data_IF_108202031709
#
_entry.id   IF_108202031709
#
_cell.length_a   1.000
_cell.length_b   1.000
_cell.length_c   1.000
_cell.angle_alpha   90.00
_cell.angle_beta   90.00
_cell.angle_gamma   90.00
#
_symmetry.space_group_name_H-M   'P 1'
#
loop_
_entity.id
_entity.type
_entity.pdbx_description
1 polymer ?
#
# COMPACT_ATOMS: atom_id res chain seq x y z
N UNK A 1 5.35 30.30 2.52
CA UNK A 1 4.50 29.13 2.40
C UNK A 1 3.95 28.33 3.15
N UNK A 2 3.09 27.78 4.03
CA UNK A 2 2.86 26.72 5.06
C UNK A 2 3.78 25.51 4.65
N UNK A 3 5.09 25.18 5.36
CA UNK A 3 5.31 23.63 5.46
C UNK A 3 4.53 22.66 5.54
N UNK A 4 4.32 21.81 5.16
CA UNK A 4 3.40 20.54 5.53
C UNK A 4 4.70 19.41 5.37
N UNK A 5 4.49 18.55 6.88
CA UNK A 5 5.11 17.31 7.12
C UNK A 5 4.41 16.60 7.08
N UNK A 6 5.08 15.37 6.14
CA UNK A 6 4.13 14.15 5.84
C UNK A 6 4.73 13.07 6.00
N UNK A 7 4.05 12.00 7.14
CA UNK A 7 4.31 10.96 7.82
C UNK A 7 3.52 10.05 7.00
N UNK A 8 4.48 9.32 6.25
CA UNK A 8 4.31 7.74 5.47
C UNK A 8 4.21 6.67 5.89
N UNK A 9 3.35 5.92 6.20
CA UNK A 9 3.35 4.68 7.21
C UNK A 9 2.61 3.64 6.28
N UNK A 10 3.51 2.64 5.57
CA UNK A 10 2.79 1.51 5.52
C UNK A 10 1.99 0.42 6.97
N UNK A 11 0.89 -0.29 6.38
CA UNK A 11 -0.07 -0.66 7.04
C UNK A 11 0.43 -1.99 7.83
N UNK A 12 0.48 -2.19 8.77
CA UNK A 12 0.88 -3.59 9.71
C UNK A 12 0.71 -4.74 8.88
N UNK A 13 1.07 -5.63 8.81
CA UNK A 13 0.74 -7.22 8.63
C UNK A 13 -0.47 -7.39 8.60
N UNK A 14 -1.00 -8.31 7.21
CA UNK A 14 -1.67 -9.11 7.08
C UNK A 14 -1.57 -10.28 6.99
N UNK A 15 -3.00 -11.47 6.73
CA UNK A 15 -2.44 -12.57 6.72
C UNK A 15 -2.42 -12.66 4.95
N UNK A 16 -2.96 -11.78 4.27
CA UNK A 16 -2.34 -12.09 2.96
C UNK A 16 -0.91 -12.23 2.96
N UNK A 17 -0.13 -11.09 3.35
CA UNK A 17 0.81 -10.76 3.78
C UNK A 17 1.93 -12.11 4.21
N UNK A 18 1.45 -12.34 5.49
CA UNK A 18 1.77 -13.67 5.94
C UNK A 18 1.57 -15.25 5.23
N UNK A 19 1.02 -15.09 4.27
CA UNK A 19 1.06 -16.02 3.19
C UNK A 19 1.56 -15.83 2.04
N UNK A 20 2.49 -14.41 2.04
CA UNK A 20 3.20 -13.92 0.99
C UNK A 20 2.10 -14.39 -0.66
N UNK A 21 1.23 -13.77 -0.40
CA UNK A 21 0.24 -13.11 -1.56
C UNK A 21 0.16 -11.91 -2.09
N UNK A 22 -0.13 -11.71 -3.91
CA UNK A 22 -0.66 -10.68 -3.84
C UNK A 22 -1.49 -10.02 -2.89
N UNK A 23 -1.31 -8.23 -2.65
CA UNK A 23 -2.46 -7.68 -1.92
C UNK A 23 -2.60 -6.43 -2.52
N UNK A 24 -3.26 -5.85 -3.19
CA UNK A 24 -3.78 -4.88 -3.94
C UNK A 24 -4.93 -4.25 -3.66
N UNK A 25 -5.79 -4.47 -4.20
CA UNK A 25 -7.42 -4.24 -3.46
C UNK A 25 -8.25 -5.18 -2.75
N UNK A 26 -7.59 -6.16 -2.99
CA UNK A 26 -8.04 -7.07 -1.90
C UNK A 26 -7.53 -7.07 -0.81
N UNK A 27 -8.27 -7.18 0.22
CA UNK A 27 -8.08 -6.93 1.85
C UNK A 27 -7.64 -8.54 2.83
N UNK A 28 -7.34 -8.65 4.36
CA UNK A 28 -7.29 -9.30 4.81
C UNK A 28 -7.12 -8.85 6.34
N UNK A 29 -7.56 -8.98 7.22
CA UNK A 29 -7.27 -8.88 8.67
C UNK A 29 -5.65 -8.61 8.82
N UNK A 30 -5.55 -7.17 10.36
CA UNK A 30 -4.26 -7.65 10.61
C UNK A 30 -3.77 -8.91 10.94
N UNK A 31 -2.34 -9.21 10.91
CA UNK A 31 -2.01 -10.65 12.19
C UNK A 31 -1.83 -9.94 13.45
N UNK A 32 -1.50 -10.78 14.48
CA UNK A 32 -1.04 -10.42 16.07
C UNK A 32 -0.01 -9.45 15.71
N UNK A 33 0.92 -9.93 14.88
CA UNK A 33 2.46 -9.17 14.29
C UNK A 33 1.93 -7.89 13.74
N UNK A 34 1.09 -7.84 12.95
CA UNK A 34 0.56 -6.33 12.57
C UNK A 34 0.06 -5.69 13.29
N UNK A 35 -0.77 -5.82 14.31
CA UNK A 35 -1.63 -5.12 15.16
C UNK A 35 0.16 -4.96 16.49
N UNK A 36 0.68 -5.37 16.31
CA UNK A 36 2.06 -5.13 17.20
C UNK A 36 2.83 -4.58 16.44
N UNK A 37 3.27 -4.15 15.21
CA UNK A 37 3.93 -2.96 14.68
C UNK A 37 3.30 -1.92 14.64
N UNK A 38 1.68 -1.98 14.42
CA UNK A 38 1.00 -0.77 14.68
C UNK A 38 0.80 -0.02 16.11
N UNK A 39 1.48 -0.82 16.87
CA UNK A 39 1.21 -0.33 18.49
C UNK A 39 2.68 0.56 18.55
N UNK A 40 3.62 -0.03 17.89
CA UNK A 40 4.85 0.46 18.55
C UNK A 40 5.52 1.49 17.33
N UNK A 41 4.79 1.48 16.16
CA UNK A 41 4.61 2.82 15.49
C UNK A 41 3.38 4.00 15.83
N UNK A 42 2.60 3.51 16.93
CA UNK A 42 1.84 4.45 17.86
C UNK A 42 2.56 5.32 18.88
N UNK A 43 3.31 4.20 19.27
CA UNK A 43 4.20 4.54 20.38
C UNK A 43 5.36 5.80 19.55
N UNK A 44 5.90 5.33 19.01
CA UNK A 44 7.28 6.05 18.42
C UNK A 44 6.50 7.30 17.97
N UNK A 45 5.61 7.46 17.95
CA UNK A 45 4.44 9.02 17.09
C UNK A 45 3.51 9.63 17.96
N UNK A 46 3.32 8.99 19.29
CA UNK A 46 2.55 9.57 20.61
C UNK A 46 2.80 11.02 20.69
N UNK A 47 3.93 11.71 20.47
CA UNK A 47 4.13 12.89 20.90
C UNK A 47 4.26 13.70 19.99
N UNK A 48 3.86 13.14 18.59
CA UNK A 48 3.30 14.16 17.45
C UNK A 48 2.04 14.55 17.34
N UNK A 49 1.67 15.59 17.22
CA UNK A 49 0.44 15.96 17.00
C UNK A 49 -0.01 16.41 15.27
N UNK A 50 -0.70 15.43 15.39
CA UNK A 50 -1.31 15.12 13.26
C UNK A 50 -2.06 16.43 13.88
N UNK A 51 -2.17 16.76 12.90
CA UNK A 51 -3.39 17.87 12.07
C UNK A 51 -4.82 16.97 11.27
N UNK A 52 -3.80 16.09 10.64
CA UNK A 52 -5.24 15.43 9.75
C UNK A 52 -4.68 13.98 9.95
N UNK A 53 -5.24 13.04 9.63
CA UNK A 53 -5.09 11.09 9.06
C UNK A 53 -5.71 10.51 8.05
N UNK A 54 -4.82 10.37 6.59
CA UNK A 54 -5.20 10.18 5.42
C UNK A 54 -4.86 8.37 5.84
N UNK A 55 -5.99 7.51 5.18
CA UNK A 55 -5.84 5.99 5.09
C UNK A 55 -6.70 6.02 3.25
N UNK A 56 -6.18 5.07 2.81
CA UNK A 56 -6.92 4.18 2.12
C UNK A 56 -8.47 3.37 2.58
N UNK A 57 -9.29 3.25 1.93
CA UNK A 57 -10.42 2.48 2.40
C UNK A 57 -10.46 1.07 2.89
N UNK A 58 -9.33 0.55 2.68
CA UNK A 58 -9.22 -0.67 2.61
C UNK A 58 -8.83 -0.94 4.69
N UNK A 59 -9.78 -2.31 5.13
CA UNK A 59 -9.84 -2.49 6.41
C UNK A 59 -8.36 -2.36 7.35
N UNK A 60 -7.39 -2.99 6.60
CA UNK A 60 -5.93 -2.93 6.87
C UNK A 60 -5.31 -1.84 7.43
N UNK A 61 -5.08 -0.73 6.15
CA UNK A 61 -5.14 0.68 6.18
C UNK A 61 -5.54 1.23 7.83
N UNK A 62 -6.93 1.27 7.32
CA UNK A 62 -8.05 1.83 8.48
C UNK A 62 -7.53 1.12 10.47
N UNK A 63 -7.77 0.15 9.84
CA UNK A 63 -7.36 -0.50 11.15
C UNK A 63 -5.80 -0.01 11.87
N UNK A 64 -5.01 -0.22 11.04
CA UNK A 64 -3.48 0.51 11.40
C UNK A 64 -3.35 1.59 11.40
N UNK A 65 -4.31 2.84 11.00
CA UNK A 65 -4.52 4.10 11.04
C UNK A 65 -4.93 4.37 12.57
N UNK A 66 -6.06 3.40 13.19
CA UNK A 66 -6.59 3.51 13.81
C UNK A 66 -5.73 3.57 15.32
N UNK A 67 -5.30 2.01 15.47
CA UNK A 67 -4.05 1.34 16.41
C UNK A 67 -2.99 2.48 16.39
N UNK A 68 -2.67 3.73 15.93
CA UNK A 68 -1.47 4.02 15.87
C UNK A 68 -2.23 5.37 16.56
N UNK A 69 -3.37 5.80 16.06
CA UNK A 69 -3.90 7.19 16.78
C UNK A 69 -4.45 6.65 18.45
N UNK A 70 -4.68 5.86 18.14
CA UNK A 70 -5.37 4.91 19.43
C UNK A 70 -3.61 5.12 20.68
N UNK A 71 -2.87 4.96 20.61
CA UNK A 71 -1.78 5.45 21.66
C UNK A 71 -1.37 6.99 21.62
N UNK A 72 -2.02 8.16 20.72
CA UNK A 72 -1.72 9.33 21.02
C UNK A 72 -1.49 9.88 22.14
N UNK A 73 -1.19 10.87 22.23
CA UNK A 73 -0.99 11.93 23.67
C UNK A 73 -2.34 12.87 23.15
N UNK A 74 -2.21 13.04 22.01
CA UNK A 74 -3.28 14.31 21.44
C UNK A 74 -4.61 13.44 21.32
N UNK A 75 -5.54 14.44 21.12
CA UNK A 75 -7.00 14.17 20.17
C UNK A 75 -6.76 13.85 19.17
N UNK A 76 -7.58 12.32 19.22
CA UNK A 76 -7.37 11.98 17.34
C UNK A 76 -8.15 13.06 16.51
N UNK A 77 -7.19 13.58 15.13
CA UNK A 77 -8.12 14.54 14.45
C UNK A 77 -8.80 13.89 13.55
N UNK A 78 -9.43 14.21 12.37
CA UNK A 78 -10.34 13.56 11.65
C UNK A 78 -10.09 12.58 10.98
N UNK A 79 -10.05 11.32 10.59
CA UNK A 79 -9.66 10.39 9.82
C UNK A 79 -10.24 10.63 8.45
N UNK A 80 -9.58 10.09 7.64
CA UNK A 80 -10.05 10.84 6.60
C UNK A 80 -9.99 9.31 5.32
N UNK A 81 -10.80 8.51 4.91
CA UNK A 81 -10.23 7.45 4.13
C UNK A 81 -10.80 7.79 2.29
N UNK A 82 -9.88 7.46 1.52
CA UNK A 82 -9.61 7.73 -0.04
C UNK A 82 -9.54 6.27 -0.72
N UNK A 83 -10.34 5.86 -1.68
CA UNK A 83 -10.05 5.25 -2.75
C UNK A 83 -8.80 5.13 -3.32
N UNK A 84 -8.78 6.48 -3.42
CA UNK A 84 -7.14 6.26 -4.53
C UNK A 84 -5.86 6.28 -3.75
N UNK A 85 -5.80 6.16 -2.41
CA UNK A 85 -4.35 6.03 -1.95
C UNK A 85 -4.32 4.55 -1.86
N UNK A 86 -5.57 3.45 -2.54
CA UNK A 86 -5.51 1.90 -2.69
C UNK A 86 -4.13 1.86 -3.02
N UNK A 87 -3.34 0.79 -3.02
CA UNK A 87 -2.18 0.28 -3.30
C UNK A 87 -2.10 -0.30 -4.75
N UNK A 88 -1.13 -0.71 -5.54
CA UNK A 88 -1.71 -1.05 -6.91
C UNK A 88 -2.59 -2.31 -7.05
N UNK A 89 -3.66 -1.71 -7.80
CA UNK A 89 -4.81 -3.29 -8.13
C UNK A 89 -4.04 -4.60 -8.77
N UNK A 90 -3.98 -5.61 -8.83
CA UNK A 90 -3.42 -6.16 -9.43
C UNK A 90 -3.97 -7.21 -10.20
N UNK A 91 -5.40 -6.75 -10.38
CA UNK A 91 -6.59 -7.27 -11.44
C UNK A 91 -6.58 -8.92 -11.25
N UNK A 92 -5.91 -9.69 -12.57
CA UNK A 92 -6.23 -10.77 -12.43
C UNK A 92 -5.28 -11.64 -11.35
N UNK A 93 -4.30 -10.90 -10.82
CA UNK A 93 -3.59 -11.79 -10.05
C UNK A 93 -3.67 -11.35 -8.18
N UNK A 94 -4.99 -10.68 -8.44
CA UNK A 94 -5.34 -10.22 -6.67
C UNK A 94 -5.11 -11.57 -6.21
N UNK A 95 -4.76 -11.92 -4.59
CA UNK A 95 -4.53 -12.71 -3.90
C UNK A 95 -3.89 -14.49 -4.18
N UNK A 96 -2.92 -14.40 -6.16
CA UNK A 96 -2.18 -15.07 -6.12
C UNK A 96 -0.63 -15.31 -5.47
N UNK A 97 0.14 -16.27 -5.45
CA UNK A 97 1.22 -16.22 -4.70
C UNK A 97 2.37 -15.25 -5.51
N UNK A 98 2.63 -14.73 -4.87
CA UNK A 98 3.56 -13.32 -5.33
C UNK A 98 4.75 -13.63 -5.60
N UNK A 99 5.30 -14.80 -5.17
CA UNK A 99 6.70 -15.22 -5.80
C UNK A 99 6.43 -15.79 -7.62
N UNK A 100 5.51 -16.26 -7.41
CA UNK A 100 5.05 -17.25 -8.40
C UNK A 100 4.51 -16.60 -9.66
N UNK A 101 3.81 -15.37 -9.28
CA UNK A 101 3.14 -13.84 -10.07
C UNK A 101 4.49 -12.99 -10.61
N UNK A 102 5.33 -12.36 -9.60
CA UNK A 102 6.28 -11.66 -10.35
C UNK A 102 7.12 -12.48 -11.39
N UNK A 103 7.56 -13.74 -10.86
CA UNK A 103 8.25 -14.87 -11.98
C UNK A 103 7.40 -14.88 -13.80
N UNK A 104 6.34 -15.25 -12.93
CA UNK A 104 5.65 -15.20 -14.67
C UNK A 104 5.32 -13.76 -15.74
N UNK A 105 5.07 -12.77 -15.02
CA UNK A 105 5.47 -11.04 -15.08
C UNK A 105 6.76 -11.00 -15.59
N UNK A 106 8.14 -11.24 -15.02
CA UNK A 106 9.09 -10.97 -15.37
C UNK A 106 9.77 -11.67 -16.10
N UNK A 107 9.74 -13.39 -15.92
CA UNK A 107 10.31 -14.21 -16.90
C UNK A 107 10.57 -14.13 -18.34
N UNK A 108 9.42 -13.74 -19.08
CA UNK A 108 9.26 -12.93 -20.32
C UNK A 108 10.43 -12.16 -20.68
N UNK A 109 11.32 -11.79 -19.93
CA UNK A 109 12.23 -10.22 -19.80
C UNK A 109 13.56 -10.69 -19.03
N UNK A 110 13.66 -11.91 -18.55
CA UNK A 110 14.82 -12.22 -17.96
C UNK A 110 14.80 -12.07 -16.46
N UNK A 111 13.71 -11.47 -15.51
CA UNK A 111 13.61 -11.07 -14.27
C UNK A 111 12.99 -12.05 -13.44
N UNK A 112 13.67 -12.38 -12.46
CA UNK A 112 12.80 -13.30 -11.95
C UNK A 112 11.69 -13.42 -10.63
N UNK A 113 12.13 -11.87 -10.05
CA UNK A 113 11.22 -11.29 -8.93
C UNK A 113 11.21 -10.00 -9.32
N UNK A 114 10.10 -9.04 -8.61
CA UNK A 114 9.82 -8.04 -8.50
C UNK A 114 11.33 -7.11 -8.31
N UNK A 115 12.38 -7.79 -7.31
CA UNK A 115 13.09 -6.66 -6.83
C UNK A 115 14.51 -6.70 -8.13
N UNK A 116 14.49 -7.61 -9.02
CA UNK A 116 14.86 -7.71 -10.15
C UNK A 116 14.43 -6.77 -11.03
N UNK A 117 13.19 -6.54 -11.29
CA UNK A 117 12.67 -5.84 -12.26
C UNK A 117 13.05 -4.36 -11.96
N UNK A 118 12.82 -3.89 -10.31
CA UNK A 118 12.92 -2.45 -9.90
C UNK A 118 14.25 -2.59 -10.00
N UNK A 119 15.35 -3.10 -9.84
CA UNK A 119 16.97 -2.98 -9.79
C UNK A 119 17.51 -2.62 -11.03
N UNK A 120 16.83 -3.49 -12.19
CA UNK A 120 17.53 -2.95 -13.68
C UNK A 120 16.76 -2.24 -14.22
N UNK A 121 15.46 -1.51 -13.75
CA UNK A 121 14.49 -0.68 -14.36
C UNK A 121 13.96 0.19 -13.83
N UNK A 122 12.74 -0.47 -13.05
CA UNK A 122 11.84 0.73 -12.20
C UNK A 122 10.46 -0.09 -11.71
N UNK A 123 9.79 0.46 -10.35
CA UNK A 123 9.27 0.31 -9.96
C UNK A 123 7.64 -0.07 -11.17
N UNK A 124 7.80 1.28 -12.14
CA UNK A 124 6.60 1.68 -12.75
C UNK A 124 6.73 0.46 -13.96
N UNK A 125 7.73 0.36 -14.24
CA UNK A 125 8.01 -1.04 -15.39
C UNK A 125 7.50 -2.25 -15.17
N UNK A 126 7.45 -2.51 -13.83
CA UNK A 126 7.03 -3.86 -13.12
C UNK A 126 5.28 -3.44 -13.07
N UNK A 127 5.07 -2.26 -12.74
CA UNK A 127 3.01 -2.45 -13.34
C UNK A 127 2.78 -2.45 -14.64
N UNK A 128 3.33 -1.87 -15.75
CA UNK A 128 3.47 -2.21 -17.22
C UNK A 128 3.43 -3.33 -17.55
N UNK A 129 4.38 -4.24 -16.90
CA UNK A 129 4.51 -5.49 -17.48
C UNK A 129 3.28 -6.39 -16.68
N UNK A 130 3.29 -6.11 -15.56
CA UNK A 130 1.85 -6.81 -14.93
C UNK A 130 0.27 -6.84 -15.48
N UNK A 131 -0.10 -5.36 -15.97
CA UNK A 131 -0.86 -5.05 -16.72
C UNK A 131 -0.85 -5.38 -18.13
N UNK A 132 0.34 -5.69 -18.83
CA UNK A 132 0.60 -6.76 -19.68
C UNK A 132 0.39 -7.81 -20.06
N UNK A 133 0.58 -8.55 -19.20
CA UNK A 133 0.93 -9.77 -18.73
C UNK A 133 -0.58 -10.03 -18.02
N UNK A 134 -1.45 -9.75 -17.41
CA UNK A 134 -2.77 -9.82 -16.76
C UNK A 134 -3.69 -9.82 -18.07
N UNK A 135 -4.40 -11.07 -18.05
CA UNK A 135 -5.23 -12.16 -19.52
C UNK A 135 -6.55 -10.80 -19.37
N UNK A 136 -7.12 -10.06 -18.44
CA UNK A 136 -7.91 -8.69 -18.37
C UNK A 136 -7.67 -7.70 -19.25
N UNK A 137 -6.45 -7.06 -18.50
CA UNK A 137 -5.83 -6.10 -18.66
C UNK A 137 -6.20 -5.08 -17.59
N UNK A 138 -6.81 -5.75 -16.17
CA UNK A 138 -7.59 -4.89 -14.89
C UNK A 138 -6.35 -4.43 -13.89
N UNK A 139 -5.46 -4.77 -14.01
CA UNK A 139 -4.38 -4.74 -13.58
C UNK A 139 -3.98 -3.07 -13.62
N UNK A 140 -3.78 -2.23 -12.88
CA UNK A 140 -2.74 -1.01 -13.36
C UNK A 140 -1.76 -0.73 -13.93
N UNK A 141 -1.40 -0.26 -15.21
CA UNK A 141 -0.23 0.08 -15.43
C UNK A 141 0.11 1.22 -14.56
N UNK A 142 1.42 1.65 -15.00
CA UNK A 142 2.11 2.98 -14.19
C UNK A 142 1.70 4.72 -14.47
N UNK A 143 1.09 4.49 -15.09
CA UNK A 143 0.37 5.49 -15.56
C UNK A 143 -1.08 5.78 -15.10
N UNK A 144 -2.05 4.79 -14.96
CA UNK A 144 -3.02 4.40 -14.03
C UNK A 144 -2.94 4.74 -12.82
N UNK A 145 -2.21 4.11 -12.21
CA UNK A 145 -1.62 3.56 -10.76
C UNK A 145 -1.50 5.42 -10.16
N UNK A 146 -0.90 6.34 -10.88
CA UNK A 146 -0.03 7.57 -10.84
C UNK A 146 -0.82 8.48 -10.78
N UNK A 147 -1.60 8.30 -11.86
CA UNK A 147 -2.91 9.19 -12.02
C UNK A 147 -4.18 9.26 -11.05
N UNK A 148 -4.56 7.92 -10.38
CA UNK A 148 -4.76 7.88 -9.48
C UNK A 148 -4.74 8.33 -8.18
N UNK A 149 -3.40 7.83 -7.62
CA UNK A 149 -2.78 8.23 -6.28
C UNK A 149 -2.91 10.23 -6.44
N UNK A 150 -2.32 10.79 -7.17
CA UNK A 150 -2.14 11.76 -7.47
C UNK A 150 -3.71 12.88 -7.05
N UNK A 151 -4.21 12.32 -7.90
CA UNK A 151 -5.83 12.85 -7.25
C UNK A 151 -5.61 13.29 -6.05
N UNK A 152 -5.70 12.34 -4.98
CA UNK A 152 -6.13 12.65 -3.56
C UNK A 152 -4.17 13.42 -3.00
N UNK A 153 -3.33 13.04 -3.50
CA UNK A 153 -1.96 13.51 -2.50
C UNK A 153 -2.06 15.22 -3.23
N UNK A 154 -2.64 15.55 -4.34
CA UNK A 154 -2.54 16.96 -4.46
C UNK A 154 -4.13 17.80 -4.23
N UNK A 155 -4.70 17.24 -3.22
CA UNK A 155 -5.73 17.43 -2.52
C UNK A 155 -5.05 17.46 -0.95
N UNK A 156 -4.44 16.47 -0.38
CA UNK A 156 -3.55 16.57 0.70
C UNK A 156 -2.29 17.98 1.34
N UNK A 157 -1.73 18.07 0.03
CA UNK A 157 -0.58 18.91 -0.15
C UNK A 157 -0.59 20.05 -0.92
#
# INVERSE_FOLDING_TARGET
MKKVELYLIRHGQTYINKYNRMQGWSDSPLTASGKSDAHNAGIYLRDTQFQAVYSSDTMRAIKTAKIIMDESNFPTPERRTSKYLREHFYGYFEGDDSYRTWFVVGNPYGYKTLEDIAADRSLDVAKDLMHQTDPYHDAENAEQFWTRVNKNLSSIC
#
